data_IF_834549326015
#
_entry.id   IF_834549326015
#
_cell.length_a   1.000
_cell.length_b   1.000
_cell.length_c   1.000
_cell.angle_alpha   90.00
_cell.angle_beta   90.00
_cell.angle_gamma   90.00
#
_symmetry.space_group_name_H-M   'P 1'
#
loop_
_entity.id
_entity.type
_entity.pdbx_description
1 polymer ?
#
# COMPACT_ATOMS: atom_id res chain seq x y z
N UNK A 1 -24.26 -14.11 -0.43
CA UNK A 1 -24.55 -13.79 -2.01
C UNK A 1 -23.20 -13.46 -2.18
N UNK A 2 -23.37 -13.58 -3.78
CA UNK A 2 -21.70 -13.40 -3.96
C UNK A 2 -22.21 -13.49 -5.99
N UNK A 3 -21.15 -12.92 -7.02
CA UNK A 3 -21.04 -13.07 -7.95
C UNK A 3 -20.59 -14.39 -8.77
N UNK A 4 -21.20 -15.20 -9.10
CA UNK A 4 -20.21 -16.39 -9.81
C UNK A 4 -19.96 -15.95 -10.93
N UNK A 5 -18.52 -16.49 -11.20
CA UNK A 5 -17.40 -16.65 -12.20
C UNK A 5 -17.81 -17.31 -12.78
N UNK A 6 -17.83 -18.69 -12.43
CA UNK A 6 -18.01 -19.98 -13.47
C UNK A 6 -18.96 -20.41 -12.72
N UNK A 7 -20.07 -21.26 -13.90
CA UNK A 7 -21.43 -22.48 -13.18
C UNK A 7 -20.85 -23.22 -12.51
N UNK A 8 -21.25 -23.33 -11.18
CA UNK A 8 -21.49 -24.23 -10.35
C UNK A 8 -20.42 -23.97 -8.78
N UNK A 9 -19.89 -22.86 -9.28
CA UNK A 9 -19.40 -22.21 -8.42
C UNK A 9 -20.24 -22.50 -6.69
N UNK A 10 -19.75 -22.47 -5.48
CA UNK A 10 -20.71 -23.06 -4.46
C UNK A 10 -20.01 -21.49 -3.60
N UNK A 11 -18.88 -21.23 -3.43
CA UNK A 11 -18.56 -19.92 -2.77
C UNK A 11 -18.01 -18.71 -3.02
N UNK A 12 -18.54 -17.38 -2.90
CA UNK A 12 -17.52 -16.30 -3.82
C UNK A 12 -16.22 -16.13 -3.36
N UNK A 13 -15.41 -15.55 -4.01
CA UNK A 13 -14.21 -15.25 -4.29
C UNK A 13 -14.29 -13.65 -3.82
N UNK A 14 -13.39 -13.00 -2.46
CA UNK A 14 -13.28 -12.02 -2.33
C UNK A 14 -12.26 -11.27 -3.11
N UNK A 15 -12.66 -9.82 -3.85
CA UNK A 15 -12.56 -9.10 -4.91
C UNK A 15 -11.02 -9.15 -5.26
N UNK A 16 -10.49 -8.49 -3.53
CA UNK A 16 -9.54 -8.17 -2.82
C UNK A 16 -8.44 -9.00 -2.86
N UNK A 17 -8.59 -10.62 -2.81
CA UNK A 17 -7.69 -11.50 -2.84
C UNK A 17 -6.79 -12.01 -3.54
N UNK A 18 -6.83 -11.27 -5.06
CA UNK A 18 -5.55 -11.19 -5.69
C UNK A 18 -4.37 -10.05 -5.68
N UNK A 19 -4.94 -9.09 -4.91
CA UNK A 19 -4.49 -7.78 -4.59
C UNK A 19 -3.52 -8.07 -3.17
N UNK A 20 -3.91 -8.95 -2.03
CA UNK A 20 -3.23 -9.57 -1.05
C UNK A 20 -1.93 -9.54 -0.48
N UNK A 21 -1.25 -10.57 -1.46
CA UNK A 21 -0.42 -11.31 -0.96
C UNK A 21 0.80 -10.07 -2.10
N UNK A 22 0.66 -9.44 -2.69
CA UNK A 22 1.06 -8.46 -3.55
C UNK A 22 1.13 -7.13 -2.52
N UNK A 23 0.24 -6.60 -1.60
CA UNK A 23 0.14 -5.72 -0.96
C UNK A 23 0.77 -5.75 0.80
N UNK A 24 1.15 -6.80 0.98
CA UNK A 24 1.81 -7.64 2.15
C UNK A 24 2.66 -6.96 1.74
N UNK A 25 3.78 -8.29 0.61
CA UNK A 25 5.24 -8.00 0.29
C UNK A 25 5.13 -6.54 0.09
N UNK A 26 4.34 -5.33 -0.60
CA UNK A 26 4.82 -3.92 -0.88
C UNK A 26 5.16 -3.25 0.60
N UNK A 27 4.26 -3.77 1.53
CA UNK A 27 4.42 -2.95 2.57
C UNK A 27 6.00 -3.16 3.23
N UNK A 28 5.49 -4.78 3.73
CA UNK A 28 7.11 -4.89 3.84
C UNK A 28 8.48 -4.30 3.41
N UNK A 29 8.34 -4.20 1.94
CA UNK A 29 9.83 -3.31 1.24
C UNK A 29 9.43 -1.72 1.83
N UNK A 30 8.15 -1.05 1.72
CA UNK A 30 8.30 0.29 1.74
C UNK A 30 8.94 0.33 3.35
N UNK A 31 8.14 -0.46 4.44
CA UNK A 31 8.77 -0.64 5.48
C UNK A 31 10.66 -0.59 5.46
N UNK A 32 10.71 -1.36 5.15
CA UNK A 32 11.98 -1.80 4.90
C UNK A 32 12.91 -0.79 4.28
N UNK A 33 12.46 -0.37 3.16
CA UNK A 33 13.61 1.14 2.39
C UNK A 33 13.57 2.01 3.26
N UNK A 34 12.33 2.48 4.19
CA UNK A 34 12.33 3.50 5.28
C UNK A 34 12.97 3.32 6.63
N UNK A 35 13.24 1.90 6.66
CA UNK A 35 14.47 1.78 7.92
C UNK A 35 15.66 2.08 7.04
N UNK A 36 16.19 1.32 6.10
CA UNK A 36 17.20 1.77 5.49
C UNK A 36 17.86 3.14 5.19
N UNK A 37 16.89 3.93 5.30
CA UNK A 37 17.03 5.42 5.02
C UNK A 37 17.40 5.94 6.14
N UNK A 38 16.38 5.65 7.09
CA UNK A 38 16.47 6.34 8.33
C UNK A 38 18.22 5.22 8.86
N UNK A 39 18.38 4.81 9.23
CA UNK A 39 19.68 4.05 9.51
C UNK A 39 21.05 4.35 8.98
N UNK A 40 20.74 4.72 7.67
CA UNK A 40 21.94 5.30 6.51
C UNK A 40 22.04 7.04 6.73
N UNK A 41 20.65 7.73 6.83
CA UNK A 41 20.77 8.99 7.01
C UNK A 41 21.52 9.20 8.59
N UNK A 42 21.91 7.75 9.42
CA UNK A 42 22.69 8.40 10.65
C UNK A 42 24.20 8.39 11.06
N UNK A 43 24.92 8.18 9.53
CA UNK A 43 25.92 8.14 9.01
C UNK A 43 26.54 9.41 8.06
N UNK A 44 27.43 10.22 8.79
CA UNK A 44 27.92 11.55 7.96
C UNK A 44 28.72 11.13 7.14
N UNK A 45 29.97 10.67 7.61
CA UNK A 45 31.15 9.88 6.93
C UNK A 45 31.82 8.93 7.39
N UNK A 46 33.22 8.85 6.72
CA UNK A 46 34.38 7.98 7.50
C UNK A 46 35.32 8.46 7.49
N UNK A 47 36.53 9.14 8.40
CA UNK A 47 37.55 9.72 8.20
C UNK A 47 38.37 8.49 7.87
N UNK A 48 39.43 8.47 6.71
CA UNK A 48 40.50 7.64 6.44
C UNK A 48 41.78 8.26 6.28
N UNK A 49 42.70 7.54 6.85
CA UNK A 49 43.84 7.99 6.98
C UNK A 49 44.92 7.17 6.58
N UNK A 50 45.97 7.48 5.63
CA UNK A 50 46.19 6.99 4.44
C UNK A 50 48.15 6.71 4.83
N UNK A 51 48.29 7.11 5.88
CA UNK A 51 49.64 6.46 6.74
C UNK A 51 49.36 6.34 8.21
N UNK A 52 49.70 5.20 9.05
CA UNK A 52 50.74 5.23 10.55
C UNK A 52 51.84 5.83 10.00
N UNK A 53 52.07 6.94 11.11
CA UNK A 53 53.72 7.43 11.22
C UNK A 53 53.79 6.33 12.29
N UNK A 54 55.55 5.72 12.07
CA UNK A 54 56.56 4.82 12.61
C UNK A 54 56.33 4.78 14.06
N UNK A 55 55.74 5.70 14.72
CA UNK A 55 55.41 5.98 15.89
C UNK A 55 54.30 5.53 16.43
N UNK A 56 53.16 4.98 15.77
CA UNK A 56 52.37 4.46 15.89
C UNK A 56 52.29 2.43 15.99
N UNK A 57 52.77 2.39 16.23
CA UNK A 57 53.55 1.05 16.34
C UNK A 57 54.06 1.03 17.40
N UNK A 58 53.04 0.92 18.28
CA UNK A 58 53.44 0.63 19.65
C UNK A 58 54.08 -0.59 20.25
N UNK A 59 55.82 -0.58 20.68
CA UNK A 59 56.02 -1.92 20.69
C UNK A 59 54.95 -2.73 21.77
N UNK A 60 55.09 -4.37 21.76
CA UNK A 60 54.23 -4.91 22.09
C UNK A 60 54.53 -4.94 23.63
N UNK A 61 54.20 -3.89 24.63
CA UNK A 61 54.23 -3.79 26.17
C UNK A 61 54.09 -2.44 26.50
N UNK A 62 53.52 -1.43 25.36
CA UNK A 62 53.35 0.12 25.56
C UNK A 62 52.10 0.47 25.83
N UNK A 63 50.83 -0.42 26.33
CA UNK A 63 49.96 -0.09 26.50
C UNK A 63 49.83 0.94 27.66
N UNK A 64 50.17 2.19 27.65
CA UNK A 64 49.29 3.12 28.70
C UNK A 64 47.59 3.30 28.09
N UNK A 65 46.94 2.17 28.54
CA UNK A 65 45.25 2.35 29.09
C UNK A 65 44.99 3.39 28.69
N UNK A 66 43.89 3.48 28.49
CA UNK A 66 43.02 4.96 28.78
C UNK A 66 42.59 5.68 27.94
N UNK A 67 42.30 5.96 26.67
CA UNK A 67 41.06 6.27 25.95
C UNK A 67 40.62 5.10 24.91
N UNK A 68 39.40 4.64 25.10
CA UNK A 68 38.76 4.26 24.34
C UNK A 68 38.76 4.83 23.03
N UNK A 69 39.34 4.49 21.73
CA UNK A 69 39.11 5.17 20.60
C UNK A 69 37.74 4.86 20.04
N UNK A 70 36.70 6.16 20.38
CA UNK A 70 35.19 5.71 20.22
C UNK A 70 34.90 5.47 18.62
N UNK A 71 34.53 4.43 18.52
CA UNK A 71 34.62 3.48 17.24
C UNK A 71 33.57 4.35 16.56
N UNK A 72 32.45 5.32 17.24
CA UNK A 72 31.89 6.38 16.41
C UNK A 72 31.86 7.71 17.07
N UNK A 73 32.05 8.83 16.45
CA UNK A 73 32.16 10.09 17.18
C UNK A 73 30.99 10.64 16.60
N UNK A 74 30.05 11.08 17.61
CA UNK A 74 28.65 11.68 17.66
C UNK A 74 29.15 13.06 17.09
N UNK A 75 28.86 13.24 16.10
CA UNK A 75 28.45 14.48 15.35
C UNK A 75 27.13 15.14 16.09
N UNK A 76 27.49 16.24 16.54
CA UNK A 76 26.48 17.37 17.23
C UNK A 76 25.90 18.03 15.52
N UNK A 77 24.79 18.68 15.19
CA UNK A 77 24.55 19.52 13.87
C UNK A 77 25.51 20.73 14.08
N UNK A 78 26.62 20.79 13.42
CA UNK A 78 27.48 21.54 13.63
C UNK A 78 28.93 21.72 13.01
N UNK A 79 30.09 22.33 13.66
CA UNK A 79 30.97 22.31 12.65
C UNK A 79 31.97 21.17 12.39
N UNK A 80 32.81 20.49 11.30
CA UNK A 80 33.84 19.99 11.24
C UNK A 80 34.38 20.23 10.26
N UNK A 81 35.62 20.76 11.24
CA UNK A 81 36.98 20.97 11.05
C UNK A 81 38.24 20.16 11.82
N UNK A 82 39.57 19.36 10.96
CA UNK A 82 40.07 19.80 10.30
C UNK A 82 41.32 18.76 10.11
N UNK A 83 41.54 18.11 9.08
CA UNK A 83 42.48 17.47 8.40
C UNK A 83 43.87 17.40 8.72
N UNK A 84 44.96 16.72 9.62
CA UNK A 84 46.16 16.51 9.51
C UNK A 84 46.47 16.68 8.25
N UNK A 85 47.95 15.92 7.86
CA UNK A 85 48.68 15.80 6.66
C UNK A 85 48.17 14.03 6.53
N UNK A 86 47.82 13.70 5.55
CA UNK A 86 47.42 12.47 5.09
C UNK A 86 45.63 11.65 5.54
N UNK A 87 45.07 12.95 6.18
CA UNK A 87 43.58 12.22 6.63
C UNK A 87 42.91 13.21 5.49
N UNK A 88 41.76 12.16 5.12
CA UNK A 88 40.90 12.64 3.55
C UNK A 88 39.35 12.15 4.45
N UNK A 89 38.46 12.92 4.49
CA UNK A 89 37.29 12.93 4.69
C UNK A 89 36.34 12.33 3.37
N UNK A 90 35.63 11.01 3.77
CA UNK A 90 34.71 10.48 2.73
C UNK A 90 33.54 10.67 3.45
N UNK A 91 32.86 11.68 2.54
CA UNK A 91 31.09 11.67 3.59
C UNK A 91 30.26 10.42 2.48
N UNK A 92 29.78 9.68 3.41
CA UNK A 92 29.24 9.04 2.85
C UNK A 92 27.94 9.71 2.00
N UNK A 93 28.27 9.31 0.30
CA UNK A 93 26.81 9.24 -0.44
C UNK A 93 25.51 9.51 -0.26
N UNK A 94 25.03 10.01 0.52
CA UNK A 94 23.23 9.72 1.02
C UNK A 94 22.61 9.20 0.48
N UNK A 95 22.60 8.32 -0.11
CA UNK A 95 21.19 7.83 -1.28
C UNK A 95 20.81 8.73 -2.60
N UNK A 96 22.01 9.18 -3.75
CA UNK A 96 21.49 9.57 -5.10
C UNK A 96 20.31 8.69 -5.70
N UNK A 97 19.57 7.41 -4.56
CA UNK A 97 18.18 6.91 -5.20
C UNK A 97 17.04 7.32 -5.25
N UNK A 98 17.00 8.84 -5.08
CA UNK A 98 15.88 9.17 -5.36
C UNK A 98 15.04 8.86 -6.59
N UNK A 99 15.96 8.47 -8.45
CA UNK A 99 15.94 8.72 -9.39
C UNK A 99 15.04 6.89 -8.93
N UNK A 100 13.89 7.20 -9.60
CA UNK A 100 13.30 5.81 -10.19
C UNK A 100 12.38 4.87 -8.80
N UNK A 101 12.61 5.80 -7.65
CA UNK A 101 11.54 5.33 -6.88
C UNK A 101 10.01 5.80 -6.92
N UNK A 102 10.24 6.72 -7.41
CA UNK A 102 8.53 7.42 -7.99
C UNK A 102 8.01 6.85 -8.46
N UNK A 103 8.88 6.29 -10.24
CA UNK A 103 8.22 5.27 -11.15
C UNK A 103 7.99 3.60 -10.52
N UNK A 104 8.38 3.51 -9.48
CA UNK A 104 8.50 2.10 -8.60
C UNK A 104 7.06 1.97 -7.88
N UNK A 105 6.84 2.80 -6.93
CA UNK A 105 5.84 3.07 -6.22
C UNK A 105 4.64 3.14 -6.63
N UNK A 106 4.28 4.26 -8.32
CA UNK A 106 3.82 3.98 -9.18
C UNK A 106 3.31 2.71 -9.78
N UNK A 107 4.19 2.03 -10.35
CA UNK A 107 4.04 0.60 -10.83
C UNK A 107 3.45 -0.28 -9.79
N UNK A 108 3.68 -0.72 -8.51
CA UNK A 108 3.48 -0.69 -7.55
C UNK A 108 1.81 -0.85 -7.64
N UNK A 109 1.63 0.40 -7.33
CA UNK A 109 0.12 0.84 -7.24
C UNK A 109 -1.18 1.14 -8.26
N UNK A 110 -0.16 1.01 -9.48
CA UNK A 110 -0.83 0.44 -10.62
C UNK A 110 -1.41 -1.03 -10.83
N UNK A 111 -0.32 -2.02 -10.30
CA UNK A 111 -0.72 -3.55 -9.88
C UNK A 111 -1.55 -3.93 -9.20
N UNK A 112 -1.31 -2.95 -7.41
CA UNK A 112 -2.54 -3.11 -6.73
C UNK A 112 -4.14 -2.79 -7.37
N UNK A 113 -3.90 -1.70 -7.61
CA UNK A 113 -4.96 -1.08 -8.83
C UNK A 113 -5.76 -2.04 -9.45
N UNK A 114 -4.94 -2.43 -10.26
CA UNK A 114 -5.35 -3.86 -11.07
C UNK A 114 -6.41 -5.34 -10.24
N UNK A 115 -5.48 -5.21 -9.23
CA UNK A 115 -5.99 -6.46 -8.19
C UNK A 115 -7.36 -6.12 -7.65
N UNK A 116 -7.70 -4.86 -7.36
CA UNK A 116 -8.73 -4.89 -6.39
C UNK A 116 -9.91 -3.88 -7.36
N UNK A 117 -9.56 -4.42 -8.83
CA UNK A 117 -10.72 -3.77 -9.26
C UNK A 117 -10.76 -2.35 -9.63
N UNK A 118 -10.26 -1.34 -9.18
CA UNK A 118 -10.27 -0.17 -8.11
C UNK A 118 -9.44 0.85 -9.52
N UNK A 119 -10.17 2.07 -10.74
CA UNK A 119 -9.28 2.38 -10.88
C UNK A 119 -8.10 3.54 -9.91
N UNK A 120 -6.64 3.26 -11.19
CA UNK A 120 -5.28 3.87 -9.72
C UNK A 120 -5.55 5.38 -9.45
N UNK A 121 -6.33 6.59 -10.38
CA UNK A 121 -6.34 7.87 -9.90
C UNK A 121 -7.36 7.35 -8.43
N UNK A 122 -8.94 6.96 -8.60
CA UNK A 122 -8.94 6.48 -7.97
C UNK A 122 -9.05 6.14 -6.33
N UNK A 123 -8.09 4.88 -6.46
CA UNK A 123 -7.36 4.44 -5.54
C UNK A 123 -6.10 5.27 -4.71
N UNK A 124 -5.14 5.83 -5.45
CA UNK A 124 -4.71 6.51 -4.81
C UNK A 124 -4.56 8.08 -4.59
N UNK A 125 -5.47 8.48 -5.36
CA UNK A 125 -5.80 9.99 -5.22
C UNK A 125 -5.23 11.09 -5.77
N UNK A 126 -3.88 10.26 -6.92
CA UNK A 126 -3.03 10.85 -7.82
C UNK A 126 -3.40 11.31 -9.46
N UNK A 127 -3.75 12.23 -9.68
CA UNK A 127 -4.88 12.48 -11.04
C UNK A 127 -3.99 13.23 -11.70
N UNK A 128 -2.27 12.99 -11.34
CA UNK A 128 -1.30 13.32 -12.67
C UNK A 128 -1.56 12.96 -14.03
N UNK A 129 -1.06 13.89 -14.85
CA UNK A 129 -1.23 13.39 -16.23
C UNK A 129 -2.20 13.16 -17.08
N UNK A 130 -3.74 13.34 -16.04
CA UNK A 130 -4.87 13.30 -16.58
C UNK A 130 -5.89 14.51 -17.41
N UNK A 131 -6.37 14.05 -18.15
CA UNK A 131 -7.28 15.16 -18.45
C UNK A 131 -8.87 14.78 -18.36
N UNK A 132 -9.49 15.88 -18.27
CA UNK A 132 -11.02 16.27 -17.59
C UNK A 132 -11.93 15.42 -18.62
N UNK A 133 -11.55 15.01 -19.94
CA UNK A 133 -12.29 14.32 -20.64
C UNK A 133 -12.50 12.47 -20.32
N UNK A 134 -10.70 12.28 -20.42
CA UNK A 134 -10.30 10.85 -19.56
C UNK A 134 -11.07 10.61 -18.17
N UNK A 135 -11.08 11.48 -17.23
CA UNK A 135 -11.27 11.16 -15.53
C UNK A 135 -12.83 10.57 -15.77
N UNK A 136 -13.68 11.50 -16.93
CA UNK A 136 -15.77 11.04 -17.04
C UNK A 136 -15.53 9.55 -17.61
N UNK A 137 -14.45 9.79 -18.88
CA UNK A 137 -14.71 8.12 -18.87
C UNK A 137 -14.38 7.25 -18.31
N UNK A 138 -13.43 7.55 -17.63
CA UNK A 138 -12.77 6.57 -16.33
C UNK A 138 -14.11 6.16 -15.13
N UNK A 139 -14.68 7.19 -14.82
CA UNK A 139 -15.46 7.27 -13.66
C UNK A 139 -16.90 6.57 -13.92
N UNK A 140 -17.15 6.95 -15.64
CA UNK A 140 -18.66 6.21 -16.14
C UNK A 140 -18.21 4.96 -15.90
N UNK A 141 -17.31 4.36 -16.81
CA UNK A 141 -16.92 3.11 -16.47
C UNK A 141 -16.82 2.20 -15.33
N UNK A 142 -16.29 3.03 -14.64
CA UNK A 142 -16.44 2.24 -13.08
C UNK A 142 -17.60 2.36 -12.54
N UNK A 143 -18.35 3.27 -12.34
CA UNK A 143 -19.75 3.55 -11.92
C UNK A 143 -20.87 2.60 -12.92
N UNK A 144 -20.50 2.50 -14.14
CA UNK A 144 -21.51 1.44 -14.66
C UNK A 144 -21.30 -0.58 -14.33
N UNK A 145 -19.91 -0.60 -13.84
CA UNK A 145 -19.79 -1.98 -13.24
C UNK A 145 -20.10 -1.56 -11.83
N UNK A 146 -20.26 -0.85 -11.13
CA UNK A 146 -20.92 -0.25 -9.46
C UNK A 146 -22.33 -1.02 -9.87
N UNK A 147 -22.79 -0.26 -10.42
CA UNK A 147 -24.21 -0.26 -10.96
C UNK A 147 -24.77 -1.82 -11.71
N UNK A 148 -23.62 -2.74 -12.24
CA UNK A 148 -24.31 -3.69 -12.38
C UNK A 148 -24.13 -4.88 -11.28
N UNK A 149 -22.98 -4.43 -10.50
CA UNK A 149 -22.71 -5.10 -8.94
C UNK A 149 -23.46 -5.08 -8.19
N UNK A 150 -24.65 -3.78 -8.23
CA UNK A 150 -25.36 -3.49 -7.25
C UNK A 150 -26.69 -3.83 -7.67
N UNK A 151 -27.05 -4.04 -8.96
CA UNK A 151 -28.23 -4.72 -9.26
C UNK A 151 -28.23 -6.49 -9.17
N UNK A 152 -27.10 -6.74 -9.44
CA UNK A 152 -27.01 -8.14 -9.53
C UNK A 152 -27.12 -8.90 -8.07
N UNK A 153 -26.03 -7.71 -6.91
CA UNK A 153 -25.99 -8.73 -5.95
C UNK A 153 -26.60 -8.27 -4.70
N UNK A 154 -27.04 -6.77 -4.62
CA UNK A 154 -27.44 -6.36 -4.05
C UNK A 154 -28.90 -6.03 -4.07
N UNK A 155 -29.43 -5.80 -5.40
CA UNK A 155 -31.22 -5.63 -5.54
C UNK A 155 -31.70 -7.20 -5.55
N UNK A 156 -30.81 -7.46 -6.60
CA UNK A 156 -31.40 -8.75 -7.00
C UNK A 156 -31.11 -10.14 -6.21
N UNK A 157 -30.36 -9.92 -4.64
CA UNK A 157 -30.17 -11.09 -3.97
C UNK A 157 -30.50 -11.15 -2.64
N UNK A 158 -30.24 -9.68 -2.13
CA UNK A 158 -30.30 -8.97 -1.32
C UNK A 158 -31.87 -8.43 -1.00
N UNK A 159 -32.33 -7.09 -1.60
CA UNK A 159 -33.57 -6.65 -1.62
C UNK A 159 -34.71 -6.93 -1.98
N UNK A 160 -34.60 -7.84 -3.18
CA UNK A 160 -35.66 -8.74 -3.62
C UNK A 160 -36.03 -10.02 -2.71
N UNK A 161 -35.07 -10.29 -2.17
CA UNK A 161 -35.75 -11.04 -0.65
C UNK A 161 -36.16 -10.72 0.48
N UNK A 162 -35.29 -9.30 0.89
CA UNK A 162 -35.94 -8.62 2.14
C UNK A 162 -37.89 -8.05 1.67
N UNK A 163 -37.72 -7.51 0.12
CA UNK A 163 -39.36 -7.43 -0.34
C UNK A 163 -40.26 -8.54 0.32
N UNK A 164 -39.89 -9.66 -0.74
CA UNK A 164 -40.63 -10.75 -0.49
C UNK A 164 -41.07 -11.23 0.86
N UNK A 165 -40.12 -11.24 1.73
CA UNK A 165 -40.55 -11.39 3.30
C UNK A 165 -41.49 -10.37 4.11
N UNK A 166 -40.52 -9.27 3.64
CA UNK A 166 -42.06 -8.01 3.90
C UNK A 166 -43.08 -8.19 3.33
N UNK A 167 -43.47 -8.30 2.07
CA UNK A 167 -44.55 -8.66 1.55
C UNK A 167 -45.62 -9.73 2.33
N UNK A 168 -44.75 -10.74 2.59
CA UNK A 168 -45.56 -11.97 2.96
C UNK A 168 -46.03 -11.56 4.55
N UNK A 169 -44.87 -10.98 5.14
CA UNK A 169 -45.46 -10.24 6.65
C UNK A 169 -46.66 -9.45 6.85
N UNK A 170 -46.68 -8.55 5.62
CA UNK A 170 -47.66 -7.95 5.68
C UNK A 170 -48.89 -8.09 5.73
N UNK A 171 -49.03 -9.20 4.37
CA UNK A 171 -50.37 -9.89 3.84
C UNK A 171 -50.72 -10.76 5.50
N UNK A 172 -49.72 -11.39 6.06
CA UNK A 172 -50.14 -12.31 7.06
C UNK A 172 -50.52 -11.73 8.45
N UNK A 173 -50.29 -10.12 8.19
CA UNK A 173 -50.60 -9.66 9.53
C UNK A 173 -51.85 -8.99 9.62
N UNK A 174 -52.58 -8.92 7.96
CA UNK A 174 -53.36 -8.15 7.61
C UNK A 174 -53.53 -7.08 7.10
N UNK A 175 -52.10 -6.78 6.85
CA UNK A 175 -51.87 -4.84 6.69
C UNK A 175 -51.57 -4.27 5.15
N UNK A 176 -51.96 -5.60 4.50
CA UNK A 176 -51.95 -5.65 3.00
C UNK A 176 -52.80 -6.26 2.89
N UNK A 177 -54.30 -5.75 2.06
CA UNK A 177 -55.30 -6.33 1.11
C UNK A 177 -54.67 -7.43 0.04
N UNK A 178 -54.08 -8.02 -0.15
CA UNK A 178 -54.23 -8.94 -1.21
C UNK A 178 -54.79 -10.79 -1.06
N UNK A 179 -56.16 -10.48 -2.07
CA UNK A 179 -57.00 -11.10 -2.11
C UNK A 179 -56.61 -13.15 -2.35
N UNK A 180 -55.90 -12.93 -3.83
CA UNK A 180 -55.24 -14.14 -4.51
C UNK A 180 -53.97 -14.04 -3.97
N UNK A 181 -53.56 -13.42 -2.90
CA UNK A 181 -52.03 -13.56 -2.42
C UNK A 181 -51.18 -15.40 -2.76
N UNK A 182 -51.88 -16.15 -1.71
CA UNK A 182 -51.82 -17.39 -1.69
C UNK A 182 -51.70 -18.15 -3.09
N UNK A 183 -52.45 -17.57 -4.07
CA UNK A 183 -52.53 -18.50 -5.18
C UNK A 183 -51.78 -17.53 -6.24
N UNK A 184 -51.23 -16.71 -5.93
CA UNK A 184 -50.23 -16.08 -7.35
C UNK A 184 -49.52 -15.27 -6.46
N UNK A 185 -48.17 -15.58 -5.85
CA UNK A 185 -47.75 -14.80 -5.14
C UNK A 185 -46.78 -14.25 -5.70
N UNK A 186 -45.97 -14.83 -6.87
CA UNK A 186 -45.35 -13.92 -8.48
C UNK A 186 -45.62 -12.71 -8.59
N UNK A 187 -46.95 -12.79 -9.21
CA UNK A 187 -47.89 -11.45 -9.48
C UNK A 187 -47.86 -10.53 -8.68
N UNK A 188 -47.43 -10.51 -7.08
CA UNK A 188 -47.35 -9.74 -5.96
C UNK A 188 -46.05 -9.05 -5.77
N UNK A 189 -45.11 -10.04 -5.88
CA UNK A 189 -43.83 -9.98 -5.42
C UNK A 189 -42.70 -10.17 -7.10
N UNK A 190 -43.05 -9.86 -8.11
CA UNK A 190 -42.59 -9.50 -8.93
C UNK A 190 -42.04 -7.80 -9.12
#
# INVERSE_FOLDING_TARGET
HYLPIRPGQIRGEPEAATALLKDHTFKEYDDSELVRKKERSAYTGFLYRESHDDDDYGLPGSYDDDEPTEDAVRIQTGYMLHGKLNEKLELFDGDNTGQGYADFMRWQSLQLSSGLAIPYPLLTGDWSGLNDRLVRAMLNEYRREIEMAQDHLMAFQVCRQVWQWWMDTAVLTGKLNASDYSQDKAFYQA
#
